data_IF_864963958335
#
_entry.id   IF_864963958335
#
_cell.length_a   1.000
_cell.length_b   1.000
_cell.length_c   1.000
_cell.angle_alpha   90.00
_cell.angle_beta   90.00
_cell.angle_gamma   90.00
#
_symmetry.space_group_name_H-M   'P 1'
#
loop_
_entity.id
_entity.type
_entity.pdbx_description
1 polymer ?
#
# COMPACT_ATOMS: atom_id res chain seq x y z
N UNK A 1 -5.53 -18.98 47.32
CA UNK A 1 -6.66 -19.05 46.26
C UNK A 1 -7.34 -17.85 45.97
N UNK A 2 -6.48 -16.73 46.36
CA UNK A 2 -6.90 -14.84 45.95
C UNK A 2 -5.75 -14.46 44.67
N UNK A 3 -5.07 -14.98 44.45
CA UNK A 3 -3.79 -14.56 43.43
C UNK A 3 -4.53 -15.01 41.91
N UNK A 4 -5.55 -16.01 41.78
CA UNK A 4 -5.46 -16.32 40.78
C UNK A 4 -6.40 -15.70 40.03
N UNK A 5 -7.16 -14.46 40.79
CA UNK A 5 -8.58 -13.84 40.17
C UNK A 5 -7.94 -12.55 39.78
N UNK A 6 -6.48 -12.29 40.29
CA UNK A 6 -5.55 -11.10 40.51
C UNK A 6 -4.86 -11.25 38.62
N UNK A 7 -4.37 -12.57 38.64
CA UNK A 7 -3.48 -12.78 37.66
C UNK A 7 -4.66 -13.14 36.20
N UNK A 8 -5.63 -13.44 36.51
CA UNK A 8 -6.48 -13.69 35.53
C UNK A 8 -7.26 -12.45 34.75
N UNK A 9 -7.29 -11.04 35.91
CA UNK A 9 -7.89 -10.34 36.09
C UNK A 9 -6.77 -9.06 35.04
N UNK A 10 -5.68 -9.58 34.88
CA UNK A 10 -4.07 -8.84 34.60
C UNK A 10 -3.98 -9.60 33.23
N UNK A 11 -4.48 -10.76 33.41
CA UNK A 11 -4.35 -11.76 32.24
C UNK A 11 -5.45 -10.88 31.02
N UNK A 12 -6.49 -10.79 31.38
CA UNK A 12 -7.52 -10.93 30.46
C UNK A 12 -7.53 -8.66 29.64
N UNK A 13 -6.87 -7.84 30.88
CA UNK A 13 -6.41 -6.43 30.34
C UNK A 13 -5.31 -6.74 29.02
N UNK A 14 -4.37 -7.12 29.83
CA UNK A 14 -2.88 -7.25 28.93
C UNK A 14 -3.58 -8.13 27.70
N UNK A 15 -4.38 -8.83 27.05
CA UNK A 15 -4.56 -9.33 25.67
C UNK A 15 -6.00 -8.16 25.28
N UNK A 16 -6.87 -7.59 26.12
CA UNK A 16 -7.69 -6.42 25.31
C UNK A 16 -6.77 -5.25 25.21
N UNK A 17 -5.84 -5.01 25.47
CA UNK A 17 -5.22 -4.09 25.23
C UNK A 17 -4.03 -4.32 24.00
N UNK A 18 -3.79 -5.41 23.73
CA UNK A 18 -3.16 -5.87 22.45
C UNK A 18 -4.15 -6.30 21.21
N UNK A 19 -5.05 -6.89 21.86
CA UNK A 19 -6.30 -6.83 20.44
C UNK A 19 -6.72 -5.32 19.82
N UNK A 20 -6.56 -4.18 20.89
CA UNK A 20 -7.41 -3.19 20.62
C UNK A 20 -6.03 -2.47 19.72
N UNK A 21 -4.85 -2.50 20.21
CA UNK A 21 -3.95 -2.00 19.51
C UNK A 21 -3.67 -3.27 17.88
N UNK A 22 -4.10 -4.16 17.74
CA UNK A 22 -3.83 -5.00 17.01
C UNK A 22 -5.15 -4.55 15.77
N UNK A 23 -6.31 -4.37 16.43
CA UNK A 23 -7.41 -3.90 15.41
C UNK A 23 -7.06 -2.44 14.97
N UNK A 24 -6.49 -1.16 15.74
CA UNK A 24 -6.21 0.03 15.30
C UNK A 24 -5.03 -0.19 13.83
N UNK A 25 -3.47 -1.06 13.98
CA UNK A 25 -2.94 -1.38 12.84
C UNK A 25 -3.08 -2.01 12.04
N UNK A 26 -4.53 -3.10 12.40
CA UNK A 26 -5.21 -2.87 10.91
C UNK A 26 -6.06 -2.19 10.15
N UNK A 27 -6.67 -1.19 11.04
CA UNK A 27 -7.25 -0.35 10.30
C UNK A 27 -6.26 0.98 9.96
N UNK A 28 -5.35 0.93 10.43
CA UNK A 28 -4.38 2.44 9.79
C UNK A 28 -3.61 2.30 8.32
N UNK A 29 -4.53 0.61 7.62
CA UNK A 29 -3.56 0.84 6.38
C UNK A 29 -2.50 0.09 6.23
N UNK A 30 -2.05 -0.87 7.10
CA UNK A 30 -0.88 -1.34 6.82
C UNK A 30 -0.70 -2.31 5.79
N UNK A 31 -2.23 -2.70 4.96
CA UNK A 31 -2.55 -3.42 3.99
C UNK A 31 -2.47 -2.16 2.61
N UNK A 32 -2.38 -1.30 2.25
CA UNK A 32 -2.47 -0.39 1.57
C UNK A 32 -1.28 -0.88 0.23
N UNK A 33 -0.27 -1.55 1.06
CA UNK A 33 0.43 -1.55 -0.16
C UNK A 33 0.68 -2.97 -0.56
N UNK A 34 -0.51 -3.62 -0.72
CA UNK A 34 -0.71 -5.06 -1.27
C UNK A 34 -0.62 -5.01 -2.66
N UNK A 35 -0.47 -4.03 -3.44
CA UNK A 35 -0.46 -3.52 -4.78
C UNK A 35 1.38 -3.78 -5.19
N UNK A 36 1.47 -4.89 -5.55
CA UNK A 36 3.29 -5.02 -6.04
C UNK A 36 3.86 -4.43 -7.08
N UNK A 37 4.67 -3.76 -7.11
CA UNK A 37 5.13 -3.06 -8.34
C UNK A 37 5.28 -3.91 -9.67
N UNK A 38 5.35 -5.10 -9.75
CA UNK A 38 5.21 -6.05 -10.90
C UNK A 38 4.14 -6.16 -11.08
N UNK A 39 3.01 -5.72 -11.00
CA UNK A 39 1.53 -5.62 -11.38
C UNK A 39 1.82 -4.50 -12.21
N UNK A 40 1.84 -3.39 -11.94
CA UNK A 40 1.98 -1.96 -12.31
C UNK A 40 2.76 -1.94 -14.22
N UNK A 41 4.03 -3.19 -13.68
CA UNK A 41 5.00 -2.76 -14.46
C UNK A 41 4.03 -3.90 -15.76
N UNK A 42 3.66 -5.34 -15.50
CA UNK A 42 3.19 -5.71 -16.83
C UNK A 42 1.50 -4.81 -17.36
N UNK A 43 0.93 -3.86 -16.79
CA UNK A 43 0.03 -2.96 -17.45
C UNK A 43 0.16 -1.65 -17.90
N UNK A 44 1.30 -0.92 -17.35
CA UNK A 44 1.84 0.26 -18.00
C UNK A 44 2.62 0.10 -19.25
N UNK A 45 3.39 -1.17 -18.91
CA UNK A 45 4.13 -1.48 -20.51
C UNK A 45 2.90 -1.59 -21.81
N UNK A 46 1.76 -2.15 -21.91
CA UNK A 46 1.02 -2.37 -22.67
C UNK A 46 0.25 -0.89 -23.20
N UNK A 47 0.29 0.20 -22.39
CA UNK A 47 -0.48 1.08 -22.42
C UNK A 47 0.52 2.42 -23.45
N UNK A 48 1.87 2.27 -22.79
CA UNK A 48 2.85 3.00 -23.97
C UNK A 48 2.92 2.96 -25.35
N UNK A 49 2.65 1.59 -25.52
CA UNK A 49 2.64 1.28 -26.99
C UNK A 49 1.95 2.44 -27.82
N UNK A 50 0.42 2.64 -27.31
CA UNK A 50 -0.56 3.96 -28.39
C UNK A 50 0.35 5.05 -27.61
N UNK A 51 1.21 5.64 -27.11
CA UNK A 51 1.21 7.41 -26.41
C UNK A 51 2.50 7.59 -27.34
N UNK A 52 3.44 6.65 -27.21
CA UNK A 52 4.60 6.57 -28.38
C UNK A 52 4.33 7.31 -29.95
N UNK A 53 3.05 7.12 -30.41
CA UNK A 53 3.23 7.50 -31.63
C UNK A 53 2.55 9.12 -31.99
N UNK A 54 1.79 9.47 -31.00
CA UNK A 54 1.43 10.46 -31.01
C UNK A 54 2.33 11.74 -30.41
N UNK A 55 3.81 11.48 -29.19
CA UNK A 55 4.68 12.33 -29.01
C UNK A 55 5.99 12.65 -29.84
N UNK A 56 6.01 11.45 -30.72
CA UNK A 56 7.39 11.80 -31.46
C UNK A 56 7.45 13.08 -32.81
N UNK A 57 5.78 13.42 -32.98
CA UNK A 57 5.97 14.17 -33.69
C UNK A 57 5.73 15.80 -33.40
N UNK A 58 5.89 15.92 -32.36
CA UNK A 58 6.10 17.35 -31.78
C UNK A 58 7.49 17.70 -31.72
N UNK A 59 8.40 16.75 -31.51
CA UNK A 59 9.72 17.06 -30.90
C UNK A 59 10.57 17.32 -32.46
N UNK A 60 9.98 16.47 -33.51
CA UNK A 60 10.94 17.06 -35.01
C UNK A 60 10.15 18.41 -35.42
N UNK A 61 9.37 18.49 -35.53
CA UNK A 61 8.95 19.94 -36.07
C UNK A 61 9.38 21.18 -35.40
N UNK A 62 9.96 21.19 -34.21
CA UNK A 62 10.62 21.99 -33.51
C UNK A 62 11.87 22.51 -33.50
N UNK A 63 12.76 21.59 -33.86
CA UNK A 63 14.04 21.70 -34.76
C UNK A 63 14.49 21.89 -36.10
N UNK A 64 13.34 21.95 -36.88
CA UNK A 64 13.58 22.22 -38.13
C UNK A 64 13.49 24.19 -38.44
N UNK A 65 12.67 24.46 -37.24
CA UNK A 65 12.44 26.36 -37.05
C UNK A 65 13.25 26.77 -36.50
N UNK A 66 14.47 26.82 -36.10
CA UNK A 66 15.88 27.76 -35.73
C UNK A 66 17.21 27.33 -36.86
#
# INVERSE_FOLDING_TARGET
MNIIYLLLAISVIVALVFFAAFIISVKNGQYDDVYTPSVRMLFEDELVDQEKETHQQSTVNKVKSN
#
